data_IF_004604803717
#
_entry.id   IF_004604803717
#
_cell.length_a   1.000
_cell.length_b   1.000
_cell.length_c   1.000
_cell.angle_alpha   90.00
_cell.angle_beta   90.00
_cell.angle_gamma   90.00
#
_symmetry.space_group_name_H-M   'P 1'
#
loop_
_entity.id
_entity.type
_entity.pdbx_description
1 polymer ?
2 non-polymer ?
3 non-polymer ?
4 non-polymer ?
5 water ?
#
# COMPACT_ATOMS: atom_id res chain seq x y z
N UNK A 40 1.51 11.41 -20.48
CA UNK A 40 1.57 10.04 -19.88
C UNK A 40 1.54 10.18 -18.35
N UNK A 41 0.55 9.57 -17.70
CA UNK A 41 0.39 9.64 -16.22
C UNK A 41 1.57 8.90 -15.57
N UNK A 42 2.20 9.59 -14.62
CA UNK A 42 3.23 8.98 -13.75
C UNK A 42 2.50 8.27 -12.59
N UNK A 43 2.85 7.02 -12.38
CA UNK A 43 2.30 6.19 -11.30
C UNK A 43 3.35 6.04 -10.20
N UNK A 44 2.99 6.52 -9.02
CA UNK A 44 3.85 6.48 -7.82
C UNK A 44 3.07 5.76 -6.75
N UNK A 45 3.67 4.74 -6.17
CA UNK A 45 3.09 4.04 -4.99
C UNK A 45 3.59 4.72 -3.73
N UNK A 46 2.71 4.94 -2.78
CA UNK A 46 3.05 5.31 -1.39
C UNK A 46 2.99 4.02 -0.55
N UNK A 47 4.11 3.65 0.02
CA UNK A 47 4.28 2.37 0.76
C UNK A 47 4.66 2.71 2.19
N UNK A 48 4.24 1.87 3.11
CA UNK A 48 4.61 2.03 4.50
C UNK A 48 3.81 1.12 5.37
N UNK A 49 4.30 0.97 6.59
CA UNK A 49 3.66 0.12 7.60
C UNK A 49 2.27 0.67 7.89
N UNK A 50 1.46 -0.16 8.53
CA UNK A 50 0.14 0.22 9.08
C UNK A 50 0.32 1.48 9.92
N UNK A 51 -0.55 2.48 9.68
CA UNK A 51 -0.65 3.75 10.43
C UNK A 51 0.66 4.55 10.32
N UNK A 52 1.53 4.29 9.36
CA UNK A 52 2.70 5.16 9.10
C UNK A 52 2.25 6.60 8.80
N UNK A 53 1.08 6.80 8.17
CA UNK A 53 0.54 8.11 7.76
C UNK A 53 0.34 8.21 6.24
N UNK A 54 0.10 7.10 5.56
CA UNK A 54 -0.01 7.07 4.08
C UNK A 54 -1.27 7.81 3.65
N UNK A 55 -2.41 7.48 4.28
CA UNK A 55 -3.71 8.08 3.92
C UNK A 55 -3.63 9.58 4.20
N UNK A 56 -3.10 9.94 5.35
CA UNK A 56 -2.86 11.35 5.73
C UNK A 56 -2.01 12.01 4.64
N UNK A 57 -0.91 11.38 4.22
CA UNK A 57 0.05 12.03 3.30
C UNK A 57 -0.60 12.21 1.94
N UNK A 58 -1.27 11.15 1.50
CA UNK A 58 -1.91 11.09 0.17
C UNK A 58 -3.00 12.17 0.09
N UNK A 59 -3.76 12.38 1.16
CA UNK A 59 -4.82 13.42 1.24
C UNK A 59 -4.21 14.82 1.28
N UNK A 60 -3.01 14.98 1.86
CA UNK A 60 -2.21 16.24 1.69
C UNK A 60 -1.89 16.40 0.20
N UNK A 61 -1.23 15.41 -0.41
CA UNK A 61 -0.74 15.55 -1.80
C UNK A 61 -1.89 15.95 -2.74
N UNK A 62 -3.05 15.29 -2.61
CA UNK A 62 -4.09 15.41 -3.66
C UNK A 62 -4.53 16.88 -3.72
N UNK A 63 -4.50 17.59 -2.60
CA UNK A 63 -4.99 18.99 -2.54
C UNK A 63 -3.97 19.97 -3.13
N UNK A 64 -2.75 19.56 -3.45
CA UNK A 64 -1.66 20.55 -3.69
C UNK A 64 -1.54 20.84 -5.18
N UNK A 65 -2.13 20.03 -6.04
CA UNK A 65 -2.01 20.21 -7.49
C UNK A 65 -3.21 19.58 -8.18
N UNK A 66 -3.71 20.27 -9.20
CA UNK A 66 -4.73 19.75 -10.14
C UNK A 66 -4.09 18.63 -10.95
N UNK A 67 -2.76 18.55 -11.06
CA UNK A 67 -2.10 17.49 -11.84
C UNK A 67 -1.88 16.22 -10.98
N UNK A 68 -2.27 16.29 -9.72
CA UNK A 68 -2.00 15.21 -8.75
C UNK A 68 -3.32 14.58 -8.34
N UNK A 69 -3.46 13.28 -8.57
CA UNK A 69 -4.62 12.50 -8.11
C UNK A 69 -4.12 11.32 -7.25
N UNK A 70 -5.02 10.74 -6.49
CA UNK A 70 -4.77 9.65 -5.52
C UNK A 70 -5.75 8.50 -5.78
N UNK A 71 -5.31 7.25 -5.60
CA UNK A 71 -6.18 6.06 -5.48
C UNK A 71 -6.06 5.55 -4.07
N UNK A 72 -7.03 5.87 -3.19
CA UNK A 72 -7.04 5.31 -1.86
C UNK A 72 -7.11 3.78 -1.95
N UNK A 73 -6.55 3.15 -0.95
CA UNK A 73 -6.44 1.68 -0.85
C UNK A 73 -7.84 1.16 -0.53
N UNK A 74 -8.33 0.14 -1.27
CA UNK A 74 -9.62 -0.46 -0.96
C UNK A 74 -9.77 -0.91 0.50
N UNK A 75 -8.80 -1.65 1.01
CA UNK A 75 -8.88 -2.18 2.39
C UNK A 75 -9.11 -1.01 3.36
N UNK A 76 -8.41 0.09 3.15
CA UNK A 76 -8.50 1.30 4.00
C UNK A 76 -9.95 1.84 3.96
N UNK A 77 -10.57 1.88 2.77
CA UNK A 77 -11.99 2.30 2.60
C UNK A 77 -12.93 1.32 3.31
N UNK A 78 -12.65 0.00 3.29
CA UNK A 78 -13.46 -1.04 3.98
C UNK A 78 -13.36 -0.87 5.50
N UNK A 79 -12.33 -0.18 6.02
CA UNK A 79 -12.13 -0.02 7.48
C UNK A 79 -12.95 1.18 8.02
N UNK A 80 -13.75 1.84 7.17
CA UNK A 80 -14.65 3.01 7.48
C UNK A 80 -16.02 2.83 6.80
N UNK A 92 -21.72 0.36 -0.97
CA UNK A 92 -21.48 -0.36 -2.25
C UNK A 92 -21.22 -1.85 -2.00
N UNK A 93 -21.33 -2.65 -3.05
CA UNK A 93 -21.28 -4.13 -2.96
C UNK A 93 -19.85 -4.51 -2.55
N UNK A 94 -18.83 -3.83 -3.07
CA UNK A 94 -17.43 -4.09 -2.67
C UNK A 94 -17.23 -3.70 -1.20
N UNK A 95 -17.79 -2.57 -0.76
CA UNK A 95 -17.61 -2.15 0.64
C UNK A 95 -18.33 -3.13 1.56
N UNK A 96 -19.50 -3.62 1.14
CA UNK A 96 -20.27 -4.63 1.91
C UNK A 96 -19.44 -5.93 1.97
N UNK A 97 -19.01 -6.46 0.82
CA UNK A 97 -18.11 -7.63 0.75
C UNK A 97 -16.88 -7.39 1.62
N UNK A 98 -16.25 -6.22 1.48
CA UNK A 98 -14.96 -5.92 2.14
C UNK A 98 -15.10 -5.89 3.65
N UNK A 99 -16.14 -5.23 4.17
CA UNK A 99 -16.36 -5.17 5.63
C UNK A 99 -16.62 -6.54 6.21
N UNK A 100 -17.42 -7.36 5.52
CA UNK A 100 -17.68 -8.78 5.94
C UNK A 100 -16.36 -9.52 5.97
N UNK A 101 -15.58 -9.45 4.89
CA UNK A 101 -14.37 -10.31 4.86
C UNK A 101 -13.34 -9.81 5.88
N UNK A 102 -13.22 -8.50 6.08
CA UNK A 102 -12.33 -7.94 7.13
C UNK A 102 -12.74 -8.44 8.53
N UNK A 103 -14.03 -8.36 8.86
CA UNK A 103 -14.51 -8.82 10.19
C UNK A 103 -14.24 -10.31 10.35
N UNK A 104 -14.51 -11.12 9.32
CA UNK A 104 -14.26 -12.59 9.35
C UNK A 104 -12.77 -12.87 9.49
N UNK A 105 -11.93 -12.04 8.85
CA UNK A 105 -10.45 -12.18 8.95
C UNK A 105 -10.02 -12.01 10.40
N UNK A 106 -10.61 -11.03 11.09
CA UNK A 106 -10.27 -10.73 12.49
C UNK A 106 -10.65 -11.95 13.33
N UNK A 107 -11.77 -12.61 13.04
CA UNK A 107 -12.20 -13.85 13.78
C UNK A 107 -11.34 -15.05 13.43
N UNK A 108 -11.04 -15.30 12.16
CA UNK A 108 -10.41 -16.58 11.76
C UNK A 108 -9.53 -16.36 10.54
N UNK A 109 -8.33 -15.78 10.74
CA UNK A 109 -7.40 -15.49 9.65
C UNK A 109 -7.06 -16.72 8.78
N UNK A 110 -6.93 -17.91 9.37
CA UNK A 110 -6.54 -19.14 8.64
C UNK A 110 -7.70 -19.60 7.73
N UNK A 111 -8.94 -19.16 7.96
CA UNK A 111 -10.07 -19.47 7.05
C UNK A 111 -10.15 -18.47 5.89
N UNK A 112 -9.89 -17.18 6.15
CA UNK A 112 -10.34 -16.05 5.30
C UNK A 112 -9.19 -15.36 4.58
N UNK A 113 -7.94 -15.68 4.90
CA UNK A 113 -6.74 -14.97 4.37
C UNK A 113 -6.71 -15.03 2.82
N UNK A 114 -6.86 -16.21 2.20
CA UNK A 114 -6.83 -16.31 0.73
C UNK A 114 -7.96 -15.47 0.10
N UNK A 115 -9.18 -15.55 0.64
CA UNK A 115 -10.36 -14.85 0.14
C UNK A 115 -10.12 -13.34 0.26
N UNK A 116 -9.71 -12.92 1.44
CA UNK A 116 -9.42 -11.49 1.71
C UNK A 116 -8.34 -10.97 0.77
N UNK A 117 -7.22 -11.67 0.67
CA UNK A 117 -6.08 -11.17 -0.14
C UNK A 117 -6.47 -11.07 -1.61
N UNK A 118 -7.20 -12.06 -2.15
CA UNK A 118 -7.62 -12.04 -3.58
C UNK A 118 -8.55 -10.86 -3.80
N UNK A 119 -9.50 -10.64 -2.91
CA UNK A 119 -10.48 -9.56 -3.13
C UNK A 119 -9.82 -8.19 -2.94
N UNK A 120 -8.93 -8.07 -1.96
CA UNK A 120 -8.21 -6.81 -1.69
C UNK A 120 -7.41 -6.43 -2.94
N UNK A 121 -6.71 -7.39 -3.54
CA UNK A 121 -5.83 -7.12 -4.69
C UNK A 121 -6.69 -6.84 -5.94
N UNK A 122 -7.74 -7.62 -6.17
CA UNK A 122 -8.68 -7.37 -7.31
C UNK A 122 -9.27 -5.94 -7.19
N UNK A 123 -9.70 -5.59 -6.00
CA UNK A 123 -10.33 -4.30 -5.66
C UNK A 123 -9.32 -3.21 -5.97
N UNK A 124 -8.05 -3.47 -5.68
CA UNK A 124 -6.99 -2.45 -5.87
C UNK A 124 -6.78 -2.26 -7.37
N UNK A 125 -6.60 -3.36 -8.10
CA UNK A 125 -6.36 -3.30 -9.58
C UNK A 125 -7.53 -2.56 -10.24
N UNK A 126 -8.75 -2.87 -9.83
CA UNK A 126 -9.95 -2.28 -10.48
C UNK A 126 -9.90 -0.77 -10.24
N UNK A 127 -9.64 -0.34 -9.00
CA UNK A 127 -9.64 1.07 -8.58
C UNK A 127 -8.49 1.83 -9.25
N UNK A 128 -7.31 1.19 -9.39
CA UNK A 128 -6.11 1.84 -10.00
C UNK A 128 -6.35 1.99 -11.50
N UNK A 129 -6.87 0.95 -12.16
CA UNK A 129 -7.16 0.99 -13.62
C UNK A 129 -8.22 2.05 -13.90
N UNK A 130 -9.26 2.16 -13.05
CA UNK A 130 -10.36 3.14 -13.19
C UNK A 130 -9.78 4.56 -13.14
N UNK A 131 -8.90 4.86 -12.18
CA UNK A 131 -8.26 6.20 -12.09
C UNK A 131 -7.38 6.45 -13.30
N UNK A 132 -6.62 5.46 -13.72
CA UNK A 132 -5.67 5.59 -14.82
C UNK A 132 -6.42 5.92 -16.11
N UNK A 133 -7.62 5.35 -16.27
CA UNK A 133 -8.44 5.47 -17.50
C UNK A 133 -9.43 6.62 -17.41
N UNK A 134 -9.65 7.15 -16.22
CA UNK A 134 -10.73 8.11 -15.97
C UNK A 134 -10.17 9.52 -15.80
N UNK A 135 -9.02 9.67 -15.14
CA UNK A 135 -8.55 10.95 -14.53
C UNK A 135 -7.34 11.54 -15.27
N UNK A 136 -7.06 12.81 -14.95
CA UNK A 136 -5.82 13.53 -15.34
C UNK A 136 -5.69 13.63 -16.86
N UNK A 137 -6.81 13.61 -17.59
CA UNK A 137 -6.78 13.65 -19.07
C UNK A 137 -6.29 15.03 -19.55
N UNK A 138 -6.60 16.13 -18.85
CA UNK A 138 -6.22 17.51 -19.29
C UNK A 138 -4.95 18.00 -18.57
N UNK A 139 -4.23 17.16 -17.82
CA UNK A 139 -3.15 17.59 -16.89
C UNK A 139 -1.85 17.85 -17.67
N UNK A 140 -1.04 18.80 -17.21
CA UNK A 140 0.27 19.10 -17.85
C UNK A 140 1.31 18.06 -17.40
N UNK A 141 1.49 17.87 -16.08
CA UNK A 141 2.42 16.87 -15.50
C UNK A 141 1.64 15.92 -14.59
N UNK A 142 0.82 15.03 -15.17
CA UNK A 142 -0.10 14.21 -14.39
C UNK A 142 0.69 13.18 -13.54
N UNK A 143 0.31 13.12 -12.28
CA UNK A 143 0.84 12.11 -11.31
C UNK A 143 -0.34 11.49 -10.59
N UNK A 144 -0.39 10.17 -10.59
CA UNK A 144 -1.39 9.37 -9.85
C UNK A 144 -0.63 8.66 -8.73
N UNK A 145 -0.93 9.06 -7.51
CA UNK A 145 -0.38 8.48 -6.27
C UNK A 145 -1.27 7.29 -5.85
N UNK A 146 -0.73 6.08 -5.89
CA UNK A 146 -1.41 4.87 -5.33
C UNK A 146 -1.14 4.79 -3.82
N UNK A 147 -2.18 4.62 -3.01
CA UNK A 147 -2.01 4.15 -1.61
C UNK A 147 -1.72 2.64 -1.68
N UNK A 148 -0.45 2.30 -1.55
CA UNK A 148 0.13 0.94 -1.64
C UNK A 148 -0.08 0.43 -3.05
N UNK A 149 0.30 -0.80 -3.27
CA UNK A 149 0.41 -1.38 -4.63
C UNK A 149 0.04 -2.86 -4.55
N UNK A 150 -0.08 -3.47 -5.72
CA UNK A 150 -0.26 -4.94 -5.88
C UNK A 150 0.97 -5.62 -5.31
N UNK A 151 2.14 -4.95 -5.27
CA UNK A 151 3.37 -5.54 -4.71
C UNK A 151 3.27 -5.64 -3.18
N UNK A 152 2.74 -4.63 -2.51
CA UNK A 152 2.61 -4.67 -1.02
C UNK A 152 1.55 -5.72 -0.68
N UNK A 153 0.53 -5.87 -1.51
CA UNK A 153 -0.53 -6.89 -1.31
C UNK A 153 0.16 -8.24 -1.15
N UNK A 154 1.07 -8.54 -2.04
CA UNK A 154 1.65 -9.90 -2.17
C UNK A 154 2.89 -10.02 -1.29
N UNK A 155 3.82 -9.08 -1.36
CA UNK A 155 5.15 -9.21 -0.73
C UNK A 155 5.12 -8.75 0.72
N UNK A 156 4.12 -8.01 1.14
CA UNK A 156 4.01 -7.61 2.56
C UNK A 156 2.92 -8.48 3.18
N UNK A 157 1.68 -8.29 2.77
CA UNK A 157 0.54 -8.79 3.54
C UNK A 157 0.32 -10.29 3.30
N UNK A 158 0.22 -10.69 2.05
CA UNK A 158 -0.17 -12.06 1.72
C UNK A 158 0.96 -12.97 2.21
N UNK A 159 2.20 -12.59 1.88
CA UNK A 159 3.45 -13.25 2.28
C UNK A 159 3.45 -13.43 3.81
N UNK A 160 3.12 -12.39 4.56
CA UNK A 160 3.14 -12.49 6.04
C UNK A 160 2.05 -13.48 6.46
N UNK A 161 0.89 -13.49 5.79
CA UNK A 161 -0.20 -14.42 6.18
C UNK A 161 0.20 -15.87 5.90
N UNK A 162 0.84 -16.14 4.75
CA UNK A 162 1.49 -17.44 4.46
C UNK A 162 2.48 -17.80 5.58
N UNK A 163 3.32 -16.84 5.98
CA UNK A 163 4.37 -17.05 6.98
C UNK A 163 3.75 -17.37 8.33
N UNK A 164 2.55 -16.90 8.63
CA UNK A 164 1.84 -17.15 9.90
C UNK A 164 0.97 -18.41 9.78
N UNK A 165 1.05 -19.12 8.67
CA UNK A 165 0.24 -20.35 8.41
C UNK A 165 -1.25 -19.97 8.36
N UNK A 166 -1.57 -18.71 8.06
CA UNK A 166 -2.97 -18.30 7.83
C UNK A 166 -3.39 -18.66 6.40
N UNK A 167 -2.43 -18.85 5.51
CA UNK A 167 -2.66 -19.58 4.23
C UNK A 167 -1.82 -20.84 4.22
N UNK A 168 -2.35 -21.93 3.68
CA UNK A 168 -1.54 -23.16 3.51
C UNK A 168 -0.72 -22.98 2.24
N UNK A 169 0.12 -23.95 1.89
CA UNK A 169 0.96 -23.83 0.70
C UNK A 169 0.12 -23.72 -0.58
N UNK A 170 -0.94 -24.52 -0.72
CA UNK A 170 -1.79 -24.50 -1.95
C UNK A 170 -2.43 -23.11 -2.12
N UNK A 171 -2.97 -22.53 -1.05
CA UNK A 171 -3.63 -21.21 -1.07
C UNK A 171 -2.59 -20.16 -1.50
N UNK A 172 -1.38 -20.23 -0.94
CA UNK A 172 -0.27 -19.28 -1.22
C UNK A 172 0.21 -19.46 -2.65
N UNK A 173 0.36 -20.70 -3.14
CA UNK A 173 0.78 -20.95 -4.55
C UNK A 173 -0.35 -20.54 -5.51
N UNK A 174 -1.61 -20.83 -5.22
CA UNK A 174 -2.75 -20.35 -6.07
C UNK A 174 -2.72 -18.82 -6.11
N UNK A 175 -2.62 -18.20 -4.94
CA UNK A 175 -2.57 -16.72 -4.82
C UNK A 175 -1.44 -16.14 -5.68
N UNK A 176 -0.25 -16.70 -5.62
CA UNK A 176 0.89 -16.12 -6.38
C UNK A 176 0.67 -16.32 -7.89
N UNK A 177 0.12 -17.46 -8.27
CA UNK A 177 -0.20 -17.80 -9.69
C UNK A 177 -1.22 -16.78 -10.21
N UNK A 178 -2.26 -16.58 -9.43
CA UNK A 178 -3.36 -15.60 -9.71
C UNK A 178 -2.75 -14.20 -9.85
N UNK A 179 -1.91 -13.84 -8.90
CA UNK A 179 -1.26 -12.51 -8.88
C UNK A 179 -0.36 -12.36 -10.09
N UNK A 180 0.47 -13.36 -10.38
CA UNK A 180 1.41 -13.32 -11.52
C UNK A 180 0.59 -13.15 -12.79
N UNK A 181 -0.48 -13.93 -12.93
CA UNK A 181 -1.35 -13.85 -14.12
C UNK A 181 -2.14 -12.52 -14.15
N UNK A 182 -2.86 -12.19 -13.08
CA UNK A 182 -3.78 -11.01 -12.97
C UNK A 182 -3.00 -9.75 -13.33
N UNK A 183 -1.70 -9.72 -13.04
CA UNK A 183 -0.80 -8.57 -13.29
C UNK A 183 -0.23 -8.65 -14.70
N UNK A 184 0.31 -9.79 -15.13
CA UNK A 184 1.15 -9.90 -16.35
C UNK A 184 0.29 -9.88 -17.61
N UNK A 185 -0.97 -9.46 -17.47
CA UNK A 185 -1.89 -9.19 -18.60
C UNK A 185 -1.65 -7.76 -19.09
N UNK A 188 -0.56 -4.50 -16.23
CA UNK A 188 0.44 -4.09 -17.27
C UNK A 188 0.70 -2.57 -17.25
N UNK A 189 -0.39 -1.81 -17.35
CA UNK A 189 -0.43 -0.35 -17.40
C UNK A 189 -0.33 0.22 -15.98
N UNK A 190 -0.20 -0.64 -14.96
CA UNK A 190 -0.07 -0.23 -13.53
C UNK A 190 1.40 -0.20 -13.10
N UNK A 191 2.36 -0.58 -13.95
CA UNK A 191 3.79 -0.59 -13.53
C UNK A 191 4.18 0.80 -13.02
N UNK A 192 4.99 0.84 -11.96
CA UNK A 192 5.21 2.08 -11.18
C UNK A 192 6.37 2.87 -11.81
N UNK A 193 6.28 4.19 -11.83
CA UNK A 193 7.41 5.07 -12.20
C UNK A 193 8.33 5.29 -10.98
N UNK A 194 7.80 5.07 -9.78
CA UNK A 194 8.55 5.30 -8.54
C UNK A 194 7.72 4.92 -7.34
N UNK A 195 8.38 4.78 -6.20
CA UNK A 195 7.77 4.42 -4.92
C UNK A 195 8.24 5.45 -3.93
N UNK A 196 7.33 5.88 -3.08
CA UNK A 196 7.63 6.73 -1.91
C UNK A 196 7.38 5.85 -0.71
N UNK A 197 8.45 5.64 0.06
CA UNK A 197 8.44 4.81 1.26
C UNK A 197 8.32 5.74 2.48
N UNK A 198 7.17 5.75 3.13
CA UNK A 198 6.98 6.47 4.40
C UNK A 198 7.47 5.54 5.50
N UNK A 199 8.65 5.85 6.00
CA UNK A 199 9.37 5.00 6.97
C UNK A 199 9.10 5.54 8.36
N UNK A 200 8.42 4.73 9.16
CA UNK A 200 8.16 4.98 10.60
C UNK A 200 8.58 3.76 11.40
N UNK A 201 9.06 3.95 12.62
CA UNK A 201 9.36 2.81 13.53
C UNK A 201 8.07 2.05 13.82
N UNK A 202 8.15 0.74 14.13
CA UNK A 202 6.99 0.01 14.66
C UNK A 202 6.26 0.74 15.79
N UNK A 203 7.01 1.37 16.71
CA UNK A 203 6.43 2.04 17.90
C UNK A 203 5.62 3.25 17.45
N UNK A 204 6.16 4.02 16.48
CA UNK A 204 5.44 5.16 15.87
C UNK A 204 4.11 4.62 15.38
N UNK A 205 4.15 3.53 14.59
CA UNK A 205 2.95 2.96 13.92
C UNK A 205 1.97 2.47 14.98
N UNK A 206 2.47 1.77 16.01
CA UNK A 206 1.64 1.31 17.16
C UNK A 206 0.94 2.51 17.78
N UNK A 207 1.70 3.58 18.05
CA UNK A 207 1.14 4.82 18.65
C UNK A 207 0.08 5.39 17.70
N UNK A 208 0.36 5.40 16.39
CA UNK A 208 -0.60 5.93 15.41
C UNK A 208 -1.83 5.03 15.29
N UNK A 209 -1.70 3.72 15.45
CA UNK A 209 -2.94 2.87 15.47
C UNK A 209 -3.82 3.35 16.65
N UNK A 210 -3.21 3.60 17.80
CA UNK A 210 -3.94 4.10 19.01
C UNK A 210 -4.58 5.46 18.67
N UNK A 211 -3.81 6.44 18.19
CA UNK A 211 -4.36 7.74 17.67
C UNK A 211 -5.58 7.52 16.77
N UNK A 212 -5.50 6.66 15.74
CA UNK A 212 -6.59 6.54 14.74
C UNK A 212 -7.86 5.97 15.41
N UNK A 213 -7.71 5.01 16.32
CA UNK A 213 -8.79 4.56 17.21
C UNK A 213 -9.76 3.54 16.60
N UNK A 214 -9.40 2.78 15.55
CA UNK A 214 -10.33 1.74 15.02
C UNK A 214 -10.30 0.59 16.03
N UNK A 215 -11.48 0.19 16.54
CA UNK A 215 -11.60 -0.79 17.66
C UNK A 215 -10.85 -2.06 17.29
N UNK A 216 -11.08 -2.59 16.09
CA UNK A 216 -10.57 -3.94 15.69
C UNK A 216 -9.05 -3.93 15.66
N UNK A 217 -8.42 -2.77 15.50
CA UNK A 217 -6.94 -2.67 15.35
C UNK A 217 -6.22 -2.54 16.69
N UNK A 218 -6.93 -2.27 17.79
CA UNK A 218 -6.27 -1.91 19.09
C UNK A 218 -5.52 -3.13 19.65
N UNK A 219 -5.89 -4.34 19.25
CA UNK A 219 -5.22 -5.58 19.67
C UNK A 219 -4.02 -5.93 18.81
N UNK A 220 -3.84 -5.27 17.67
CA UNK A 220 -2.65 -5.52 16.80
C UNK A 220 -1.42 -5.41 17.68
N UNK A 221 -0.59 -6.46 17.81
CA UNK A 221 0.63 -6.39 18.62
C UNK A 221 1.85 -5.79 17.91
N UNK A 222 2.75 -5.18 18.69
CA UNK A 222 4.01 -4.58 18.18
C UNK A 222 4.75 -5.58 17.30
N UNK A 223 4.75 -6.86 17.69
CA UNK A 223 5.53 -7.90 16.98
C UNK A 223 5.07 -7.98 15.51
N UNK A 224 3.76 -7.84 15.26
CA UNK A 224 3.17 -7.87 13.89
C UNK A 224 3.77 -6.71 13.09
N UNK A 225 3.73 -5.51 13.69
CA UNK A 225 4.26 -4.27 13.07
C UNK A 225 5.76 -4.42 12.81
N UNK A 226 6.50 -5.03 13.72
CA UNK A 226 7.94 -5.24 13.52
C UNK A 226 8.14 -6.15 12.32
N UNK A 227 7.32 -7.20 12.22
CA UNK A 227 7.45 -8.14 11.08
C UNK A 227 7.24 -7.39 9.76
N UNK A 228 6.16 -6.61 9.69
CA UNK A 228 5.84 -5.87 8.43
C UNK A 228 6.93 -4.83 8.18
N UNK A 229 7.45 -4.22 9.24
CA UNK A 229 8.55 -3.22 9.11
C UNK A 229 9.76 -3.88 8.45
N UNK A 230 10.18 -5.01 8.97
CA UNK A 230 11.32 -5.79 8.45
C UNK A 230 11.10 -6.01 6.95
N UNK A 231 9.89 -6.40 6.58
CA UNK A 231 9.55 -6.69 5.16
C UNK A 231 9.73 -5.42 4.34
N UNK A 232 9.19 -4.31 4.82
CA UNK A 232 9.30 -3.01 4.08
C UNK A 232 10.78 -2.61 3.94
N UNK A 233 11.59 -2.77 5.00
CA UNK A 233 13.04 -2.44 4.96
C UNK A 233 13.72 -3.34 3.93
N UNK A 234 13.43 -4.65 3.91
CA UNK A 234 14.04 -5.60 2.94
C UNK A 234 13.69 -5.18 1.53
N UNK A 235 12.45 -4.75 1.34
CA UNK A 235 11.95 -4.50 -0.02
C UNK A 235 12.48 -3.15 -0.51
N UNK A 236 12.33 -2.10 0.29
CA UNK A 236 12.42 -0.71 -0.19
C UNK A 236 13.70 0.00 0.23
N UNK A 237 14.34 -0.39 1.35
CA UNK A 237 15.61 0.20 1.84
C UNK A 237 16.80 -0.64 1.35
N UNK A 238 16.92 -1.89 1.77
CA UNK A 238 18.04 -2.81 1.39
C UNK A 238 17.85 -3.35 -0.03
N UNK A 239 16.61 -3.42 -0.51
CA UNK A 239 16.28 -4.04 -1.82
C UNK A 239 16.88 -5.45 -1.89
N UNK A 240 16.83 -6.17 -0.77
CA UNK A 240 17.22 -7.60 -0.65
C UNK A 240 16.06 -8.46 -1.13
N UNK A 241 14.83 -7.94 -1.06
CA UNK A 241 13.62 -8.73 -1.38
C UNK A 241 13.57 -9.00 -2.88
N UNK A 242 13.51 -10.28 -3.22
CA UNK A 242 13.40 -10.83 -4.60
C UNK A 242 11.90 -10.87 -4.94
N UNK A 243 11.47 -10.22 -6.01
CA UNK A 243 10.06 -10.33 -6.47
C UNK A 243 10.08 -10.99 -7.82
N UNK A 244 8.89 -11.23 -8.34
CA UNK A 244 8.71 -11.81 -9.68
C UNK A 244 8.56 -10.67 -10.68
N UNK A 245 8.91 -9.42 -10.32
CA UNK A 245 8.70 -8.24 -11.22
C UNK A 245 10.06 -7.55 -11.41
N UNK A 246 10.75 -7.90 -12.49
CA UNK A 246 12.19 -7.54 -12.69
C UNK A 246 12.35 -6.03 -12.56
N UNK A 247 11.46 -5.24 -13.18
CA UNK A 247 11.56 -3.76 -13.26
C UNK A 247 11.61 -3.14 -11.85
N UNK A 248 10.99 -3.77 -10.85
CA UNK A 248 10.94 -3.22 -9.47
C UNK A 248 12.35 -3.08 -8.91
N UNK A 249 13.32 -3.88 -9.38
CA UNK A 249 14.69 -3.87 -8.81
C UNK A 249 15.32 -2.50 -9.10
N UNK A 250 14.87 -1.84 -10.17
CA UNK A 250 15.47 -0.62 -10.72
C UNK A 250 14.51 0.57 -10.55
N UNK A 251 13.30 0.37 -9.99
CA UNK A 251 12.32 1.50 -9.85
C UNK A 251 12.90 2.46 -8.81
N UNK A 252 12.94 3.76 -9.08
CA UNK A 252 13.40 4.72 -8.07
C UNK A 252 12.53 4.74 -6.81
N UNK A 253 13.17 4.89 -5.65
CA UNK A 253 12.49 4.86 -4.34
C UNK A 253 12.93 6.10 -3.60
N UNK A 254 11.98 6.87 -3.12
CA UNK A 254 12.15 8.00 -2.20
C UNK A 254 11.74 7.55 -0.81
N UNK A 255 12.68 7.51 0.11
CA UNK A 255 12.37 7.18 1.51
C UNK A 255 12.25 8.45 2.31
N UNK A 256 11.14 8.62 3.00
CA UNK A 256 10.80 9.78 3.85
C UNK A 256 10.63 9.25 5.26
N UNK A 257 11.32 9.87 6.20
CA UNK A 257 11.16 9.55 7.63
C UNK A 257 9.93 10.28 8.10
N UNK A 258 8.94 9.59 8.63
CA UNK A 258 7.68 10.26 9.06
C UNK A 258 7.45 9.97 10.54
N UNK A 259 8.50 9.71 11.30
CA UNK A 259 8.36 9.51 12.77
C UNK A 259 7.86 10.81 13.39
N UNK A 260 8.30 11.96 12.89
CA UNK A 260 7.80 13.28 13.39
C UNK A 260 6.46 13.53 12.72
N UNK A 261 5.46 13.93 13.51
CA UNK A 261 4.15 14.41 13.03
C UNK A 261 4.32 15.41 11.88
N UNK A 262 3.57 15.27 10.79
CA UNK A 262 3.75 16.13 9.60
C UNK A 262 2.44 16.78 9.18
N UNK A 263 1.35 16.54 9.91
CA UNK A 263 0.00 16.97 9.44
C UNK A 263 -0.02 18.49 9.26
N UNK A 264 0.67 19.24 10.11
CA UNK A 264 0.67 20.73 10.08
C UNK A 264 2.01 21.21 9.54
N UNK A 265 2.93 20.32 9.22
CA UNK A 265 4.30 20.69 8.88
C UNK A 265 4.84 19.69 7.85
N UNK A 266 4.38 19.77 6.61
CA UNK A 266 4.73 18.73 5.61
C UNK A 266 5.48 19.32 4.43
N UNK A 267 5.78 20.61 4.46
CA UNK A 267 6.32 21.29 3.27
C UNK A 267 7.64 20.62 2.87
N UNK A 268 8.51 20.28 3.84
CA UNK A 268 9.81 19.64 3.52
C UNK A 268 9.57 18.28 2.84
N UNK A 269 8.61 17.50 3.29
CA UNK A 269 8.27 16.19 2.67
C UNK A 269 7.81 16.41 1.22
N UNK A 270 6.91 17.36 1.03
CA UNK A 270 6.39 17.66 -0.34
C UNK A 270 7.53 18.14 -1.23
N UNK A 271 8.46 18.95 -0.67
CA UNK A 271 9.61 19.42 -1.47
C UNK A 271 10.39 18.21 -1.98
N UNK A 272 10.58 17.20 -1.11
CA UNK A 272 11.32 15.98 -1.49
C UNK A 272 10.54 15.21 -2.57
N UNK A 273 9.22 15.11 -2.43
CA UNK A 273 8.33 14.54 -3.49
C UNK A 273 8.53 15.29 -4.80
N UNK A 274 8.39 16.64 -4.81
CA UNK A 274 8.54 17.41 -6.07
C UNK A 274 9.94 17.19 -6.69
N UNK A 275 11.00 17.18 -5.89
CA UNK A 275 12.37 16.88 -6.39
C UNK A 275 12.41 15.47 -7.01
N UNK A 276 11.84 14.49 -6.32
CA UNK A 276 11.88 13.08 -6.74
C UNK A 276 11.15 12.96 -8.09
N UNK A 277 9.96 13.55 -8.16
CA UNK A 277 9.14 13.54 -9.40
C UNK A 277 9.89 14.14 -10.59
N UNK A 278 10.64 15.22 -10.38
CA UNK A 278 11.40 15.90 -11.46
C UNK A 278 12.47 14.97 -11.99
N UNK A 279 12.93 13.98 -11.22
CA UNK A 279 14.01 13.07 -11.65
C UNK A 279 13.45 11.95 -12.50
N UNK A 280 12.14 11.72 -12.50
CA UNK A 280 11.59 10.49 -13.13
C UNK A 280 11.48 10.73 -14.65
#
# INVERSE_FOLDING_TARGET
MGSSHHHHHHSSGLVPRGSHMATPPKRSSPSFSASSEGTRIKKISIEGNIAAGKSTFVNILKQLSEDWEVVPEPVARWSNVQSTQDEFEELTMEQKNGGNVLQMMYEKPERWSFTFQTYACLSRIRAQLASLNGKLKDAEKPVLFFERSVYSDRYIFASNLYESESMNETEWTIYQDWHDWMNNQFGQSLELDGIIYLQATPETCLHRIYLRGRNEEQGIPLEYLEKLHYKHESWLLHRTLKTNFDYLQEVPILTLDVNEDFKDKYESLVEKVKEFLSTL
#
